data_IF_733734368490
#
_entry.id   IF_733734368490
#
_cell.length_a   1.000
_cell.length_b   1.000
_cell.length_c   1.000
_cell.angle_alpha   90.00
_cell.angle_beta   90.00
_cell.angle_gamma   90.00
#
_symmetry.space_group_name_H-M   'P 1'
#
loop_
_entity.id
_entity.type
_entity.pdbx_description
1 polymer ?
#
# COMPACT_ATOMS: atom_id res chain seq x y z
N UNK A 1 11.78 5.40 -16.74
CA UNK A 1 10.84 6.20 -15.35
C UNK A 1 9.44 6.47 -15.81
N UNK A 2 8.50 5.10 -15.28
CA UNK A 2 7.06 4.84 -15.19
C UNK A 2 6.57 5.92 -14.25
N UNK A 3 5.41 6.60 -14.77
CA UNK A 3 4.60 7.65 -13.72
C UNK A 3 3.33 6.78 -13.89
N UNK A 4 2.52 6.88 -12.59
CA UNK A 4 0.89 6.18 -12.67
C UNK A 4 0.16 6.65 -13.83
N UNK A 5 -0.16 7.92 -14.15
CA UNK A 5 -0.70 8.21 -15.65
C UNK A 5 0.02 7.13 -16.60
N UNK A 6 0.93 7.10 -16.91
CA UNK A 6 1.83 6.27 -18.28
C UNK A 6 1.47 4.42 -17.88
N UNK A 7 1.47 3.82 -16.46
CA UNK A 7 1.01 2.69 -15.98
C UNK A 7 -0.61 2.64 -16.00
N UNK A 8 -1.50 3.48 -15.94
CA UNK A 8 -2.74 3.27 -16.33
C UNK A 8 -3.14 3.43 -17.89
N UNK A 9 -2.96 4.15 -18.39
CA UNK A 9 -2.79 3.91 -20.06
C UNK A 9 -2.26 2.68 -20.37
N UNK A 10 -1.27 2.14 -20.04
CA UNK A 10 -0.75 0.79 -20.04
C UNK A 10 -1.69 0.10 -19.86
N UNK A 11 -1.97 -0.14 -18.59
CA UNK A 11 -3.18 -1.24 -18.37
C UNK A 11 -4.46 -1.40 -18.28
N UNK A 12 -5.11 -0.01 -19.07
CA UNK A 12 -6.10 0.35 -19.81
C UNK A 12 -6.05 -0.35 -21.12
N UNK A 13 -5.16 -0.93 -21.73
CA UNK A 13 -4.78 -1.81 -22.83
C UNK A 13 -4.29 -3.01 -22.49
N UNK A 14 -4.60 -4.09 -21.81
CA UNK A 14 -4.73 -4.94 -21.08
C UNK A 14 -6.40 -5.51 -21.37
N UNK A 15 -6.50 -6.89 -21.77
CA UNK A 15 -7.69 -6.88 -21.93
C UNK A 15 -8.54 -7.50 -19.88
N UNK A 16 -9.97 -6.91 -20.13
CA UNK A 16 -10.64 -6.66 -19.44
C UNK A 16 -11.60 -8.16 -18.53
N UNK A 17 -10.22 -9.36 -19.05
CA UNK A 17 -10.87 -10.74 -18.35
C UNK A 17 -9.45 -11.20 -17.76
N UNK A 18 -8.51 -10.13 -17.17
CA UNK A 18 -7.35 -10.03 -16.11
C UNK A 18 -8.41 -10.86 -15.14
N UNK A 19 -7.92 -11.67 -14.35
CA UNK A 19 -8.37 -12.51 -12.97
C UNK A 19 -7.35 -12.11 -11.88
N UNK A 20 -6.18 -11.58 -12.17
CA UNK A 20 -5.00 -11.66 -11.27
C UNK A 20 -4.17 -10.66 -11.61
N UNK A 21 -3.65 -9.41 -10.82
CA UNK A 21 -3.15 -8.41 -11.07
C UNK A 21 -1.98 -7.95 -9.65
N UNK A 22 -1.31 -7.98 -10.18
CA UNK A 22 0.24 -7.85 -9.03
C UNK A 22 1.04 -7.02 -9.41
N UNK A 23 1.30 -5.86 -9.26
CA UNK A 23 2.33 -4.77 -9.25
C UNK A 23 3.12 -4.66 -8.67
N UNK A 24 4.49 -4.41 -8.32
CA UNK A 24 5.13 -3.77 -8.35
C UNK A 24 6.03 -2.62 -8.64
N UNK A 25 6.48 -1.11 -7.77
CA UNK A 25 7.11 -0.42 -7.76
C UNK A 25 8.01 0.01 -7.08
N UNK A 26 9.04 0.70 -7.44
CA UNK A 26 10.19 1.59 -6.68
C UNK A 26 10.42 2.66 -6.80
N UNK A 27 9.61 2.75 -8.07
CA UNK A 27 9.98 4.81 -7.97
C UNK A 27 9.01 5.54 -7.09
N UNK A 28 9.51 6.47 -6.71
CA UNK A 28 9.03 7.65 -6.02
C UNK A 28 7.51 8.55 -7.01
N UNK A 29 6.86 8.11 -6.98
CA UNK A 29 5.17 8.58 -7.54
C UNK A 29 4.71 8.06 -6.47
N UNK A 30 4.42 9.49 -5.47
CA UNK A 30 2.98 9.02 -4.66
C UNK A 30 1.42 8.79 -5.14
N UNK A 31 0.94 9.23 -6.23
CA UNK A 31 -0.08 8.50 -7.29
C UNK A 31 -0.35 6.79 -7.16
N UNK A 32 0.50 6.51 -6.79
CA UNK A 32 0.72 4.75 -6.61
C UNK A 32 0.10 4.16 -5.12
N UNK A 33 0.11 5.44 -4.58
CA UNK A 33 -0.57 5.46 -2.87
C UNK A 33 -1.57 6.15 -2.74
N UNK A 34 -2.49 6.49 -4.00
CA UNK A 34 -3.75 6.85 -4.02
C UNK A 34 -4.97 6.03 -4.27
N UNK A 35 -5.71 5.48 -3.03
CA UNK A 35 -6.39 4.35 -2.86
C UNK A 35 -7.27 4.70 -4.10
N UNK A 36 -7.99 6.10 -4.21
CA UNK A 36 -9.37 5.89 -5.09
C UNK A 36 -8.86 5.61 -6.55
N UNK A 37 -7.77 6.25 -6.79
CA UNK A 37 -7.27 6.24 -8.27
C UNK A 37 -7.08 4.41 -8.44
N UNK A 38 -6.63 3.66 -7.54
CA UNK A 38 -6.72 2.46 -7.65
C UNK A 38 -7.98 1.65 -7.77
N UNK A 39 -8.88 2.17 -6.93
CA UNK A 39 -10.25 1.55 -6.76
C UNK A 39 -10.89 1.96 -8.50
N UNK A 40 -11.24 3.10 -8.40
CA UNK A 40 -11.88 3.87 -10.18
C UNK A 40 -11.03 2.95 -11.08
N UNK A 41 -9.97 2.45 -11.06
CA UNK A 41 -8.95 1.94 -12.44
C UNK A 41 -9.13 0.29 -12.29
N UNK A 42 -9.63 -0.37 -11.36
CA UNK A 42 -9.78 -1.66 -10.93
C UNK A 42 -11.56 -1.48 -11.28
N UNK A 43 -12.17 -1.04 -11.01
CA UNK A 43 -13.52 -1.03 -11.08
C UNK A 43 -14.12 -0.84 -12.49
N UNK A 44 -13.26 0.26 -13.24
CA UNK A 44 -13.45 0.59 -14.73
C UNK A 44 -13.09 -0.49 -15.78
N UNK A 45 -11.56 -0.87 -15.83
CA UNK A 45 -10.71 -2.10 -16.50
C UNK A 45 -10.83 -3.76 -16.35
N UNK A 46 -11.01 -3.83 -14.91
CA UNK A 46 -11.02 -5.29 -14.41
C UNK A 46 -11.88 -5.91 -13.74
N UNK A 47 -13.17 -6.00 -14.46
CA UNK A 47 -14.13 -6.16 -13.69
C UNK A 47 -14.01 -7.63 -13.38
N UNK A 48 -13.73 -9.11 -14.29
CA UNK A 48 -13.64 -10.01 -13.55
C UNK A 48 -12.02 -10.24 -12.50
N UNK A 49 -11.61 -9.21 -12.13
CA UNK A 49 -10.19 -9.33 -10.86
C UNK A 49 -10.84 -9.91 -9.87
N UNK A 50 -10.15 -11.20 -9.57
CA UNK A 50 -10.42 -12.14 -8.70
C UNK A 50 -9.51 -11.60 -7.25
N UNK A 51 -7.81 -11.02 -7.53
CA UNK A 51 -6.65 -10.76 -7.23
C UNK A 51 -6.21 -9.91 -7.59
N UNK A 52 -5.87 -8.76 -6.70
CA UNK A 52 -4.69 -7.68 -6.61
C UNK A 52 -3.95 -7.67 -5.87
N UNK A 53 -2.74 -7.66 -6.05
CA UNK A 53 -1.65 -7.18 -5.01
C UNK A 53 -0.93 -5.54 -5.29
N UNK A 54 -0.33 -4.28 -4.74
CA UNK A 54 0.33 -4.03 -4.57
C UNK A 54 1.29 -3.74 -4.08
N UNK A 55 2.79 -4.00 -4.34
CA UNK A 55 3.86 -3.86 -3.72
C UNK A 55 4.49 -2.10 -3.99
N UNK A 56 4.91 -1.35 -3.57
CA UNK A 56 5.36 -0.36 -3.60
C UNK A 56 6.58 0.11 -2.65
N UNK A 57 7.81 0.01 -3.16
CA UNK A 57 8.89 0.89 -2.18
C UNK A 57 9.63 2.18 -2.28
N UNK A 58 9.58 2.46 -1.03
CA UNK A 58 10.47 3.72 -1.71
C UNK A 58 11.86 3.34 -0.48
N UNK A 59 13.22 4.24 -0.60
CA UNK A 59 14.04 4.70 -0.37
C UNK A 59 13.84 5.66 0.78
N UNK A 60 13.97 5.48 2.17
CA UNK A 60 13.78 6.46 3.57
C UNK A 60 15.58 6.60 3.67
N UNK A 61 16.01 6.36 3.00
CA UNK A 61 17.74 7.18 3.36
C UNK A 61 17.40 8.51 2.54
N UNK A 62 16.81 9.26 1.77
CA UNK A 62 17.17 10.65 1.13
C UNK A 62 16.94 11.17 2.15
N UNK A 63 17.73 12.58 2.46
CA UNK A 63 16.60 13.92 3.32
C UNK A 63 15.46 14.40 3.00
N UNK A 64 14.48 13.72 2.29
CA UNK A 64 13.39 14.27 2.09
C UNK A 64 12.57 13.31 2.75
N UNK A 65 11.36 13.94 3.77
CA UNK A 65 10.19 13.07 3.97
C UNK A 65 9.83 11.72 3.10
N UNK A 66 9.30 10.81 3.90
CA UNK A 66 8.34 9.81 3.60
C UNK A 66 7.29 10.23 2.57
N UNK A 67 7.20 9.77 1.00
CA UNK A 67 6.43 10.20 0.35
C UNK A 67 4.79 10.05 0.67
N UNK A 68 4.51 8.53 1.63
CA UNK A 68 3.11 9.24 2.16
C UNK A 68 2.91 9.32 3.67
N UNK A 69 2.60 10.71 3.59
CA UNK A 69 2.22 10.99 4.86
C UNK A 69 0.91 10.69 5.90
N UNK A 70 0.90 9.45 5.53
CA UNK A 70 0.01 8.95 6.92
C UNK A 70 -1.49 9.31 6.75
N UNK A 71 -2.43 9.79 5.30
CA UNK A 71 -3.62 9.76 5.53
C UNK A 71 -4.12 8.28 5.37
N UNK A 72 -4.02 7.54 6.28
CA UNK A 72 -4.05 5.91 6.88
C UNK A 72 -5.78 5.87 6.20
N UNK A 73 -6.58 6.04 6.12
CA UNK A 73 -7.80 6.16 5.72
C UNK A 73 -7.86 5.59 4.44
N UNK A 74 -7.46 5.90 3.21
CA UNK A 74 -7.59 6.11 1.87
C UNK A 74 -7.67 4.40 1.49
N UNK A 75 -7.47 3.45 2.28
CA UNK A 75 -7.63 2.16 2.08
C UNK A 75 -8.46 1.58 3.42
N UNK A 76 -9.74 2.05 3.19
CA UNK A 76 -11.11 1.43 4.23
C UNK A 76 -11.92 1.49 3.74
N UNK A 77 -11.66 2.18 2.64
CA UNK A 77 -13.24 2.14 1.80
C UNK A 77 -14.11 0.73 1.70
N UNK A 78 -15.60 0.81 1.75
CA UNK A 78 -16.03 -0.17 1.49
C UNK A 78 -15.82 -0.96 0.55
N UNK A 79 -15.46 -0.69 -0.61
CA UNK A 79 -14.47 -1.03 -1.78
C UNK A 79 -13.31 -2.34 -1.10
N UNK A 80 -12.39 -1.67 -0.70
CA UNK A 80 -11.29 -2.48 0.36
C UNK A 80 -11.80 -3.23 0.95
N UNK A 81 -12.61 -2.70 1.85
CA UNK A 81 -13.60 -3.96 2.96
C UNK A 81 -13.94 -5.01 2.59
N UNK A 82 -15.06 -4.84 1.36
CA UNK A 82 -15.37 -6.13 0.58
C UNK A 82 -14.58 -6.83 -0.54
N UNK A 83 -13.77 -5.94 -0.83
CA UNK A 83 -12.43 -7.29 -1.28
C UNK A 83 -11.60 -8.15 -0.55
N UNK A 84 -11.54 -7.84 0.98
CA UNK A 84 -10.29 -8.42 1.80
C UNK A 84 -9.20 -8.57 1.54
N UNK A 85 -9.28 -6.71 1.23
CA UNK A 85 -7.53 -5.93 0.93
C UNK A 85 -7.49 -5.77 2.63
N UNK A 86 -5.85 -5.49 2.56
CA UNK A 86 -5.49 -4.80 3.40
C UNK A 86 -4.53 -3.78 2.79
N UNK A 87 -4.40 -2.77 3.69
CA UNK A 87 -2.92 -1.76 3.39
C UNK A 87 -2.19 -2.22 4.45
N UNK A 88 -0.71 -2.21 4.03
CA UNK A 88 0.38 -2.49 5.35
C UNK A 88 1.22 -1.74 4.90
N UNK A 89 2.04 -1.16 5.80
CA UNK A 89 3.35 -0.30 6.01
C UNK A 89 4.43 -1.51 6.54
N UNK A 90 5.62 -1.62 5.72
CA UNK A 90 6.49 -2.14 6.74
C UNK A 90 8.11 -1.60 6.60
N UNK A 91 8.75 -1.27 7.77
CA UNK A 91 9.61 -0.49 8.01
C UNK A 91 11.22 -1.20 8.14
N UNK A 92 11.56 -1.06 7.20
CA UNK A 92 13.17 -2.21 7.48
C UNK A 92 14.68 -1.29 7.30
N UNK A 93 14.78 -1.09 8.06
CA UNK A 93 16.21 -0.45 8.43
C UNK A 93 15.98 1.36 7.93
N UNK A 94 15.39 1.38 6.29
CA UNK A 94 16.01 2.41 5.62
C UNK A 94 15.15 2.68 4.57
N UNK A 95 14.12 1.18 4.05
CA UNK A 95 13.04 1.14 3.31
C UNK A 95 11.70 1.19 3.76
N UNK A 96 11.13 2.09 3.21
CA UNK A 96 9.79 1.94 3.28
C UNK A 96 9.00 0.96 2.14
N UNK A 97 8.06 0.34 2.87
CA UNK A 97 7.48 -0.66 2.05
C UNK A 97 5.72 -0.56 2.26
N UNK A 98 5.24 -0.18 1.24
CA UNK A 98 3.50 -0.14 1.35
C UNK A 98 3.05 -1.17 0.37
N UNK A 99 2.17 -2.09 1.33
CA UNK A 99 1.75 -3.16 0.66
C UNK A 99 0.19 -2.82 0.52
N UNK A 100 -0.65 -3.55 -0.46
CA UNK A 100 -2.29 -3.35 -0.66
C UNK A 100 -2.26 -4.81 -0.60
N UNK A 101 -2.47 -5.95 0.00
CA UNK A 101 -3.11 -7.38 -0.47
C UNK A 101 -3.79 -7.95 0.23
N UNK A 102 -4.26 -9.26 0.15
CA UNK A 102 -5.12 -9.97 0.51
C UNK A 102 -5.34 -10.62 2.63
N UNK A 103 -5.66 -10.11 2.85
CA UNK A 103 -6.33 -10.20 4.42
C UNK A 103 -5.81 -11.79 4.13
N UNK A 104 -4.94 -12.28 5.18
CA UNK A 104 -4.72 -13.58 5.43
C UNK A 104 -4.92 -13.56 7.58
N UNK A 105 -5.21 -14.01 8.22
CA UNK A 105 -5.30 -13.92 9.38
C UNK A 105 -3.94 -14.86 9.90
N UNK A 106 -3.70 -15.71 8.99
CA UNK A 106 -1.99 -16.38 9.87
C UNK A 106 -0.85 -15.47 9.92
N UNK A 107 -0.72 -14.17 9.38
CA UNK A 107 0.12 -13.61 8.90
C UNK A 107 -0.23 -12.36 9.72
N UNK A 108 -0.90 -12.39 10.98
CA UNK A 108 -1.05 -11.22 11.94
C UNK A 108 -1.23 -11.49 13.17
N UNK A 109 -1.01 -13.14 13.53
CA UNK A 109 -0.91 -13.46 14.65
C UNK A 109 1.00 -12.66 15.60
N UNK A 110 1.72 -12.32 14.68
CA UNK A 110 2.86 -11.92 15.35
C UNK A 110 3.12 -10.08 15.07
N UNK A 111 2.25 -9.09 14.73
CA UNK A 111 2.00 -8.07 14.71
C UNK A 111 1.61 -7.33 16.14
N UNK A 112 2.84 -6.04 16.29
CA UNK A 112 2.29 -5.45 17.48
C UNK A 112 1.49 -4.33 16.98
N UNK A 113 0.38 -3.63 18.10
CA UNK A 113 -0.99 -3.14 17.81
C UNK A 113 -2.33 -3.14 16.90
N UNK A 114 -2.95 -4.14 17.21
CA UNK A 114 -3.81 -4.46 16.44
C UNK A 114 -5.19 -3.75 17.01
N UNK A 115 -5.48 -2.55 15.84
CA UNK A 115 -6.95 -1.95 16.18
C UNK A 115 -7.92 -3.62 15.23
N UNK A 116 -8.89 -3.71 16.22
CA UNK A 116 -9.65 -4.82 15.25
C UNK A 116 -10.87 -4.05 15.11
N UNK A 117 -10.27 -2.79 14.27
CA UNK A 117 -11.04 -2.19 13.30
C UNK A 117 -10.56 -1.40 11.95
N UNK A 118 -9.00 -1.62 11.59
CA UNK A 118 -8.54 -1.24 11.06
C UNK A 118 -7.96 -2.13 10.02
N UNK A 119 -8.85 -2.03 8.92
CA UNK A 119 -7.93 -2.92 7.80
C UNK A 119 -6.70 -2.07 7.22
N UNK A 120 -5.64 -2.19 7.95
CA UNK A 120 -4.08 -0.95 8.00
C UNK A 120 -3.47 -1.99 9.17
N UNK A 121 -1.98 -2.06 9.16
CA UNK A 121 -1.35 -2.93 9.83
C UNK A 121 -0.05 -2.02 9.50
N UNK A 122 0.75 -1.60 10.28
CA UNK A 122 2.40 -1.02 10.40
C UNK A 122 2.86 -2.05 11.05
N UNK A 123 3.96 -2.53 10.51
CA UNK A 123 4.96 -3.38 11.06
C UNK A 123 6.11 -2.63 10.82
N UNK A 124 6.90 -3.12 12.15
CA UNK A 124 8.15 -2.55 12.10
C UNK A 124 9.47 -3.74 12.22
N UNK A 125 9.93 -3.83 11.19
CA UNK A 125 11.32 -4.97 11.51
C UNK A 125 12.95 -4.38 12.11
N UNK A 126 13.51 -3.96 12.96
CA UNK A 126 14.33 -3.49 13.33
C UNK A 126 15.50 -4.32 13.15
N UNK A 127 16.38 -4.52 12.66
CA UNK A 127 17.68 -4.77 13.37
C UNK A 127 18.36 -3.31 13.97
N UNK A 128 18.21 -3.45 15.66
CA UNK A 128 19.27 -2.34 16.47
C UNK A 128 19.36 -1.49 16.24
N UNK A 129 18.88 -0.08 15.13
CA UNK A 129 19.39 1.21 14.84
C UNK A 129 18.02 2.33 14.54
N UNK A 130 17.14 2.50 15.00
CA UNK A 130 16.46 3.63 15.29
C UNK A 130 15.19 4.25 14.70
N UNK A 131 13.80 3.79 14.54
CA UNK A 131 12.80 4.18 14.06
C UNK A 131 11.56 5.55 14.39
N UNK A 132 12.70 6.59 15.15
CA UNK A 132 12.01 7.27 15.95
C UNK A 132 10.92 8.44 15.11
N UNK A 133 11.82 9.15 14.04
CA UNK A 133 11.30 10.23 13.03
C UNK A 133 9.90 9.83 12.94
N UNK A 134 9.66 8.47 11.72
CA UNK A 134 8.29 8.12 12.04
C UNK A 134 7.59 7.52 12.73
N UNK A 135 7.60 7.36 13.41
CA UNK A 135 7.18 6.71 14.72
C UNK A 135 6.20 8.47 15.41
N UNK A 136 6.71 9.60 15.20
CA UNK A 136 5.98 10.52 15.61
C UNK A 136 5.48 11.38 14.89
N UNK A 137 5.74 11.66 13.54
CA UNK A 137 4.88 11.45 12.85
C UNK A 137 3.20 10.69 12.30
N UNK A 138 3.05 9.41 12.60
CA UNK A 138 2.32 8.92 12.60
C UNK A 138 1.18 8.81 13.67
N UNK A 139 2.33 8.89 14.95
CA UNK A 139 1.58 8.87 16.23
C UNK A 139 0.50 10.38 16.42
N UNK A 140 0.89 11.95 15.90
CA UNK A 140 0.75 12.59 15.78
C UNK A 140 -0.70 12.99 14.89
N UNK A 141 -0.90 12.22 14.00
CA UNK A 141 -1.90 11.94 12.83
C UNK A 141 -3.28 10.93 13.46
N UNK A 142 -2.72 10.04 14.73
CA UNK A 142 -3.60 8.65 15.02
C UNK A 142 -4.33 9.57 15.94
#
# INVERSE_FOLDING_TARGET
>A
NLHFNKFQLFIEQIHSKLQILHVKFSKRDIHFLHADRWQKLLLENFPQLEKFSLHYHELGYSNNDPIYHGKLNQFVSPFWIQRNLIFDIEICKYDIYYFVRPFKKRWYEYSIEHSKLAQFTIKYVYSNERPYILLNQIKSVL
#
